data_IF_325553604254
#
_entry.id   IF_325553604254
#
_cell.length_a   1.000
_cell.length_b   1.000
_cell.length_c   1.000
_cell.angle_alpha   90.00
_cell.angle_beta   90.00
_cell.angle_gamma   90.00
#
_symmetry.space_group_name_H-M   'P 1'
#
loop_
_entity.id
_entity.type
_entity.pdbx_description
1 polymer ?
#
# COMPACT_ATOMS: atom_id res chain seq x y z
N UNK A 1 46.23 23.17 20.43
CA UNK A 1 45.06 23.36 19.30
C UNK A 1 43.69 23.16 19.87
N UNK A 2 43.15 24.08 20.36
CA UNK A 2 41.64 23.89 20.52
C UNK A 2 40.56 23.49 19.44
N UNK A 3 39.78 22.48 18.76
CA UNK A 3 39.15 22.67 18.25
C UNK A 3 37.73 22.99 18.45
N UNK A 4 37.26 24.05 17.19
CA UNK A 4 36.14 24.82 17.54
C UNK A 4 34.74 24.28 17.51
N UNK A 5 33.91 24.86 18.31
CA UNK A 5 32.63 23.46 18.77
C UNK A 5 32.61 23.49 17.36
N UNK A 6 31.61 22.35 17.45
CA UNK A 6 31.10 21.98 16.45
C UNK A 6 29.50 22.72 16.36
N UNK A 7 29.04 23.56 15.20
CA UNK A 7 27.92 24.48 15.07
C UNK A 7 27.11 23.36 15.27
N UNK A 8 26.05 23.19 15.50
CA UNK A 8 24.47 23.24 15.04
C UNK A 8 24.30 22.89 14.03
N UNK A 9 24.05 22.19 13.03
CA UNK A 9 23.71 21.86 11.82
C UNK A 9 22.45 22.13 11.55
N UNK A 10 22.21 23.29 11.06
CA UNK A 10 20.43 23.64 11.10
C UNK A 10 19.72 23.17 9.49
N UNK A 11 19.28 22.04 9.42
CA UNK A 11 19.02 21.25 8.63
C UNK A 11 17.46 22.09 8.26
N UNK A 12 17.20 23.24 6.71
CA UNK A 12 16.44 24.27 6.98
C UNK A 12 14.96 22.97 6.19
N UNK A 13 15.70 21.66 5.70
CA UNK A 13 15.07 20.29 5.03
C UNK A 13 14.02 19.52 6.40
N UNK A 14 14.40 19.90 7.64
CA UNK A 14 13.83 18.70 8.55
C UNK A 14 12.47 19.75 8.84
N UNK A 15 12.10 20.91 8.62
CA UNK A 15 10.95 21.65 8.86
C UNK A 15 9.73 21.42 7.45
N UNK A 16 9.99 20.89 6.38
CA UNK A 16 8.75 20.53 5.38
C UNK A 16 7.87 19.19 5.60
N UNK A 17 6.54 19.72 6.49
CA UNK A 17 6.09 18.30 6.79
C UNK A 17 5.35 18.23 5.82
N UNK A 18 5.93 18.06 4.30
CA UNK A 18 5.29 17.55 2.97
C UNK A 18 5.95 16.45 2.96
N UNK A 19 6.35 15.32 4.20
CA UNK A 19 6.68 13.70 3.61
C UNK A 19 5.05 12.96 3.24
N UNK A 20 5.65 11.64 2.80
CA UNK A 20 4.17 11.53 2.72
C UNK A 20 3.79 10.46 4.45
N UNK A 21 2.58 10.45 4.88
CA UNK A 21 2.52 10.00 6.09
C UNK A 21 2.98 8.98 6.56
N UNK A 22 3.97 9.45 7.77
CA UNK A 22 4.59 7.89 8.45
C UNK A 22 3.93 7.40 9.58
N UNK A 23 3.42 6.12 8.56
CA UNK A 23 2.76 5.04 9.71
C UNK A 23 3.24 4.58 10.36
N UNK A 24 4.27 4.33 10.99
CA UNK A 24 5.25 3.95 11.63
C UNK A 24 5.82 2.13 10.84
N UNK A 25 5.88 2.61 9.38
CA UNK A 25 6.20 1.26 8.63
C UNK A 25 7.65 0.53 8.77
N UNK A 26 6.97 -0.71 9.17
CA UNK A 26 8.22 -1.66 9.35
C UNK A 26 8.40 -2.35 7.76
N UNK A 27 9.56 -2.90 7.52
CA UNK A 27 9.95 -3.39 6.26
C UNK A 27 9.12 -4.61 5.68
N UNK A 28 8.52 -5.11 6.60
CA UNK A 28 7.78 -6.22 6.63
C UNK A 28 6.44 -5.64 5.90
N UNK A 29 5.92 -4.64 6.02
CA UNK A 29 4.48 -3.59 5.85
C UNK A 29 4.39 -3.46 4.46
N UNK A 30 5.60 -3.10 4.15
CA UNK A 30 5.93 -3.33 2.18
C UNK A 30 5.58 -4.54 1.82
N UNK A 31 5.81 -5.95 2.44
CA UNK A 31 6.07 -6.81 1.68
C UNK A 31 4.44 -7.61 1.57
N UNK A 32 3.56 -7.21 3.02
CA UNK A 32 2.49 -7.82 2.59
C UNK A 32 1.43 -6.86 1.99
N UNK A 33 1.59 -5.80 1.95
CA UNK A 33 1.34 -4.85 0.73
C UNK A 33 1.09 -5.28 -0.80
N UNK A 34 2.58 -5.34 -0.93
CA UNK A 34 2.71 -6.21 -2.36
C UNK A 34 1.81 -7.46 -2.55
N UNK A 35 2.20 -8.08 -1.80
CA UNK A 35 1.60 -9.24 -1.44
C UNK A 35 -0.57 -9.60 -1.68
N UNK A 36 -0.96 -8.62 -1.07
CA UNK A 36 -2.26 -7.86 -1.09
C UNK A 36 -2.54 -7.87 -2.55
N UNK A 37 -1.94 -7.21 -3.33
CA UNK A 37 -2.02 -7.07 -4.81
C UNK A 37 -1.84 -8.48 -5.58
N UNK A 38 -0.62 -9.02 -5.51
CA UNK A 38 -0.16 -10.41 -6.15
C UNK A 38 -1.09 -11.24 -5.61
N UNK A 39 -2.23 -11.11 -4.72
CA UNK A 39 -2.89 -12.20 -4.46
C UNK A 39 -4.13 -12.47 -4.82
N UNK A 40 -3.96 -11.78 -6.31
CA UNK A 40 -5.14 -12.15 -7.54
C UNK A 40 -4.34 -13.26 -8.76
N UNK A 41 -3.29 -13.69 -8.62
CA UNK A 41 -3.13 -14.93 -9.05
C UNK A 41 -3.31 -16.44 -8.53
N UNK A 42 -3.67 -15.98 -7.04
CA UNK A 42 -4.07 -17.07 -6.43
C UNK A 42 -5.49 -17.59 -5.47
N UNK A 43 -5.72 -16.49 -4.87
CA UNK A 43 -6.63 -15.79 -4.40
C UNK A 43 -7.69 -15.44 -4.91
N UNK A 44 -7.54 -14.41 -5.62
CA UNK A 44 -8.11 -13.34 -6.42
C UNK A 44 -9.04 -12.15 -5.56
N UNK A 45 -9.77 -12.21 -5.28
CA UNK A 45 -11.31 -11.31 -4.47
C UNK A 45 -10.50 -11.75 -2.67
N UNK A 46 -9.88 -12.74 -2.68
CA UNK A 46 -10.55 -13.63 -1.10
C UNK A 46 -8.95 -13.36 -0.78
N UNK A 47 -7.81 -12.77 -1.57
CA UNK A 47 -6.38 -12.48 -0.76
C UNK A 47 -6.05 -11.40 -0.53
N UNK A 48 -6.66 -10.28 -1.20
CA UNK A 48 -6.83 -8.78 -0.40
C UNK A 48 -7.58 -8.30 0.61
N UNK A 49 -9.01 -8.91 0.41
CA UNK A 49 -9.60 -9.30 1.82
C UNK A 49 -9.11 -9.98 3.21
N UNK A 50 -8.41 -11.34 3.18
CA UNK A 50 -7.47 -12.00 4.04
C UNK A 50 -6.34 -10.83 4.56
N UNK A 51 -5.96 -10.59 3.85
CA UNK A 51 -4.78 -9.72 3.93
C UNK A 51 -5.41 -7.95 5.46
N UNK A 52 -6.51 -7.62 4.25
CA UNK A 52 -7.08 -6.45 4.90
C UNK A 52 -7.33 -6.62 6.29
N UNK A 53 -8.20 -7.87 6.82
CA UNK A 53 -8.68 -8.54 8.07
C UNK A 53 -7.33 -8.69 8.86
N UNK A 54 -6.48 -9.19 8.43
CA UNK A 54 -5.42 -9.64 9.34
C UNK A 54 -4.44 -8.57 10.02
N UNK A 55 -4.70 -7.57 8.74
CA UNK A 55 -3.37 -6.67 9.28
C UNK A 55 -4.86 -4.80 9.75
N UNK A 56 -5.83 -5.45 9.98
CA UNK A 56 -7.06 -4.40 10.00
C UNK A 56 -6.12 -3.10 11.45
N UNK A 57 -6.15 -3.69 12.49
CA UNK A 57 -5.60 -3.07 13.55
C UNK A 57 -4.03 -3.71 13.63
N UNK A 58 -3.31 -4.19 12.99
CA UNK A 58 -2.03 -4.46 13.46
C UNK A 58 -1.14 -2.87 12.72
N UNK A 59 -1.23 -3.00 11.28
CA UNK A 59 -0.27 -1.73 10.32
C UNK A 59 -1.83 -1.07 9.29
N UNK A 60 -1.49 0.41 9.56
CA UNK A 60 -2.55 1.33 9.00
C UNK A 60 -1.70 1.01 7.54
N UNK A 61 -0.48 1.19 7.17
CA UNK A 61 0.03 1.12 5.84
C UNK A 61 -0.39 0.09 5.11
N UNK A 62 -0.61 -1.56 5.52
CA UNK A 62 -0.70 -2.53 5.24
C UNK A 62 -2.29 -2.67 4.87
N UNK A 63 -3.38 -2.07 6.00
CA UNK A 63 -4.70 -2.18 5.54
C UNK A 63 -4.68 -1.08 4.31
N UNK A 64 -4.57 -0.16 4.46
CA UNK A 64 -4.65 1.17 3.36
C UNK A 64 -4.09 0.14 1.81
N UNK A 65 -3.17 -0.01 1.58
CA UNK A 65 -2.85 -1.08 0.18
C UNK A 65 -3.73 -2.36 0.33
N UNK A 66 -4.15 -2.88 1.51
CA UNK A 66 -5.38 -4.14 1.00
C UNK A 66 -6.61 -3.74 0.75
N UNK A 67 -7.14 -2.33 1.05
CA UNK A 67 -8.18 -2.49 1.27
C UNK A 67 -8.48 -1.49 -1.05
N UNK A 68 -6.72 -0.75 -1.24
CA UNK A 68 -6.59 -0.66 -2.09
C UNK A 68 -6.66 -1.80 -3.21
N UNK A 69 -6.20 -2.45 -3.11
CA UNK A 69 -6.06 -3.84 -3.80
C UNK A 69 -7.40 -4.61 -4.52
N UNK A 70 -7.96 -4.56 -2.97
CA UNK A 70 -9.43 -5.17 -3.07
C UNK A 70 -10.56 -4.35 -4.40
N UNK A 71 -10.04 -3.34 -4.06
CA UNK A 71 -10.95 -2.45 -5.24
C UNK A 71 -10.55 -2.36 -6.08
N UNK A 72 -9.18 -2.53 -6.58
CA UNK A 72 -8.75 -3.05 -7.95
C UNK A 72 -9.18 -4.19 -8.41
N UNK A 73 -9.14 -5.05 -7.72
CA UNK A 73 -9.84 -6.53 -8.58
C UNK A 73 -11.11 -6.50 -8.29
N UNK A 74 -11.95 -5.99 -7.44
CA UNK A 74 -13.26 -5.84 -7.96
C UNK A 74 -13.76 -4.98 -9.11
N UNK A 75 -12.76 -4.07 -9.39
CA UNK A 75 -12.92 -3.22 -10.85
C UNK A 75 -12.21 -3.98 -11.90
N UNK A 76 -11.47 -5.01 -11.99
CA UNK A 76 -11.23 -5.99 -12.96
C UNK A 76 -11.69 -6.44 -13.30
N UNK A 77 -12.73 -7.62 -12.27
CA UNK A 77 -13.67 -8.25 -12.39
C UNK A 77 -14.63 -7.73 -13.14
N UNK A 78 -15.52 -6.72 -12.68
CA UNK A 78 -16.39 -5.96 -13.38
C UNK A 78 -15.72 -5.48 -14.76
N UNK A 79 -14.91 -4.82 -14.91
CA UNK A 79 -14.23 -4.95 -16.38
C UNK A 79 -14.65 -6.39 -17.30
N UNK A 80 -14.07 -7.14 -16.73
CA UNK A 80 -13.65 -8.53 -17.24
C UNK A 80 -15.37 -9.46 -17.71
N UNK A 81 -16.00 -9.07 -16.35
CA UNK A 81 -17.38 -9.63 -17.10
C UNK A 81 -18.11 -8.63 -18.03
N UNK A 82 -17.80 -7.01 -18.03
CA UNK A 82 -18.70 -6.21 -19.30
C UNK A 82 -17.87 -6.96 -20.56
N UNK A 83 -16.13 -6.63 -20.46
CA UNK A 83 -16.21 -7.55 -21.63
C UNK A 83 -16.71 -8.96 -22.10
N UNK A 84 -16.54 -9.70 -21.34
CA UNK A 84 -17.53 -11.12 -21.73
C UNK A 84 -18.66 -10.64 -22.27
N UNK A 85 -19.54 -10.02 -21.53
CA UNK A 85 -21.17 -9.91 -22.34
C UNK A 85 -20.51 -9.24 -23.77
N UNK A 86 -19.55 -8.18 -23.99
CA UNK A 86 -19.70 -7.57 -25.01
C UNK A 86 -18.73 -8.02 -26.32
N UNK A 87 -18.31 -9.16 -26.16
CA UNK A 87 -17.71 -10.43 -26.71
C UNK A 87 -19.20 -11.35 -27.75
N UNK A 88 -20.32 -11.63 -26.35
CA UNK A 88 -21.25 -12.29 -27.20
C UNK A 88 -22.43 -11.28 -27.93
N UNK A 89 -22.33 -10.02 -27.61
CA UNK A 89 -23.09 -9.23 -28.03
C UNK A 89 -23.03 -8.34 -29.67
N UNK A 90 -21.44 -8.63 -29.38
CA UNK A 90 -20.85 -8.29 -31.36
C UNK A 90 -20.89 -9.73 -32.08
#
# INVERSE_FOLDING_TARGET
>A
MTVPPAEPRFDPYARTGYGPPDYGQRPEDTTWSVLAHLSIFVLSLIGPLAIYLVYKDSSPFTRHHAAEALNFHLTLLIATLVSFVLVFVV
#
